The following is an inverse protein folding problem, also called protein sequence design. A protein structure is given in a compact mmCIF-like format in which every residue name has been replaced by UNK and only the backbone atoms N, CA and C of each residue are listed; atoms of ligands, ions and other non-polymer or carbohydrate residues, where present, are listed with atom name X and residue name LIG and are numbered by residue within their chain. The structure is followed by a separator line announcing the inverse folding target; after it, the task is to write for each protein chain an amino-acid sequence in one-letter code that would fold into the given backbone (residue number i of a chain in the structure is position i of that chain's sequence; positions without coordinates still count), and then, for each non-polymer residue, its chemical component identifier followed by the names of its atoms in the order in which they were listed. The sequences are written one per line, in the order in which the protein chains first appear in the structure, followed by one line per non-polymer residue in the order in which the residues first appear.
data_IF_330568075735
#
_entry.id   IF_330568075735
#
_cell.length_a   1.000
_cell.length_b   1.000
_cell.length_c   1.000
_cell.angle_alpha   90.00
_cell.angle_beta   90.00
_cell.angle_gamma   90.00
#
_symmetry.space_group_name_H-M   'P 1'
#
loop_
_entity.id
_entity.type
_entity.pdbx_description
1 polymer ?
#
# COMPACT_ATOMS: atom_id res chain seq x y z
N UNK A 1 36.75 -3.14 -25.89
CA UNK A 1 34.89 -3.09 -26.03
C UNK A 1 34.77 -2.88 -25.08
N UNK A 2 34.50 -1.40 -24.63
CA UNK A 2 33.80 -0.51 -23.55
C UNK A 2 32.08 -0.54 -23.47
N UNK A 3 31.73 -0.33 -22.24
CA UNK A 3 30.16 -0.63 -21.92
C UNK A 3 29.46 1.01 -21.72
N UNK A 4 29.67 1.96 -22.95
CA UNK A 4 29.20 2.60 -23.20
C UNK A 4 28.20 2.93 -24.51
N UNK A 5 27.27 2.50 -23.82
CA UNK A 5 25.70 3.02 -25.05
C UNK A 5 24.35 2.04 -24.63
N UNK A 6 23.55 2.41 -23.57
CA UNK A 6 22.68 1.67 -23.15
C UNK A 6 21.82 2.54 -22.84
N UNK A 7 21.72 4.23 -23.34
CA UNK A 7 21.10 5.32 -22.76
C UNK A 7 20.89 5.93 -24.02
N UNK A 8 20.79 5.95 -25.43
CA UNK A 8 20.39 6.83 -26.49
C UNK A 8 19.16 6.69 -26.60
N UNK A 9 18.59 8.02 -26.19
CA UNK A 9 17.08 8.62 -26.60
C UNK A 9 16.92 8.22 -27.62
N UNK A 10 16.31 7.01 -28.12
CA UNK A 10 15.31 6.55 -29.60
C UNK A 10 14.18 7.39 -29.47
N UNK A 11 14.00 8.03 -30.21
CA UNK A 11 12.94 9.34 -30.61
C UNK A 11 11.40 8.29 -30.90
N UNK A 12 11.56 7.06 -31.34
CA UNK A 12 10.21 6.41 -31.71
C UNK A 12 9.90 5.72 -30.32
N UNK A 13 8.54 6.10 -30.25
CA UNK A 13 8.16 5.04 -28.84
C UNK A 13 8.56 3.59 -29.21
N UNK A 14 9.48 2.84 -29.11
CA UNK A 14 9.66 1.18 -29.44
C UNK A 14 8.09 0.88 -29.20
N UNK A 15 7.78 0.16 -29.96
CA UNK A 15 6.64 -0.62 -29.51
C UNK A 15 6.90 -1.21 -28.33
N UNK A 16 6.16 -1.52 -27.35
CA UNK A 16 6.04 -2.33 -25.80
C UNK A 16 6.10 -3.48 -26.44
N UNK A 17 5.90 -4.18 -27.53
CA UNK A 17 5.84 -5.65 -27.65
C UNK A 17 6.95 -6.14 -28.54
N UNK A 18 7.64 -5.11 -28.71
CA UNK A 18 9.12 -5.22 -30.28
C UNK A 18 10.03 -5.43 -29.11
N UNK A 19 10.36 -6.96 -29.46
CA UNK A 19 11.88 -7.18 -28.19
C UNK A 19 11.79 -8.78 -27.81
N UNK A 20 13.11 -8.81 -27.31
CA UNK A 20 12.83 -10.09 -26.37
C UNK A 20 11.77 -9.96 -25.22
N UNK A 21 11.43 -10.97 -24.20
CA UNK A 21 10.47 -10.62 -22.80
C UNK A 21 11.59 -9.82 -22.06
N UNK A 22 12.94 -10.10 -22.09
CA UNK A 22 13.93 -9.16 -21.13
C UNK A 22 13.89 -7.32 -21.58
N UNK A 23 13.98 -7.15 -23.05
CA UNK A 23 14.10 -5.95 -23.32
C UNK A 23 12.70 -5.25 -23.77
N UNK A 24 11.48 -6.25 -23.37
CA UNK A 24 9.88 -5.79 -23.15
C UNK A 24 9.97 -4.97 -21.48
N UNK A 25 10.29 -6.11 -20.69
CA UNK A 25 10.48 -5.67 -19.29
C UNK A 25 11.36 -4.75 -18.63
N UNK A 26 12.52 -4.57 -18.91
CA UNK A 26 13.70 -3.44 -19.04
C UNK A 26 12.94 -2.10 -19.72
N UNK A 27 12.20 -1.97 -20.70
CA UNK A 27 11.79 -0.91 -21.55
C UNK A 27 10.33 -0.40 -20.45
N UNK A 28 9.68 -1.34 -20.01
CA UNK A 28 8.14 -1.29 -18.88
C UNK A 28 9.01 -0.19 -17.50
N UNK A 29 9.86 -0.69 -17.45
CA UNK A 29 10.76 0.38 -15.78
C UNK A 29 10.61 1.55 -16.12
N UNK A 30 10.72 1.67 -17.56
CA UNK A 30 10.99 3.55 -17.48
C UNK A 30 9.68 4.55 -17.81
N UNK A 31 9.06 4.21 -16.46
CA UNK A 31 7.99 4.65 -16.48
C UNK A 31 7.81 6.45 -16.21
N UNK A 32 7.36 6.84 -17.13
CA UNK A 32 7.13 8.73 -18.01
C UNK A 32 6.00 9.46 -16.53
N UNK A 33 5.48 10.61 -16.86
CA UNK A 33 4.78 10.92 -16.23
C UNK A 33 3.28 10.48 -16.59
N UNK A 34 3.18 10.20 -17.94
CA UNK A 34 1.94 9.76 -18.28
C UNK A 34 1.66 8.24 -17.69
N UNK A 35 2.64 7.53 -17.77
CA UNK A 35 2.60 6.29 -17.34
C UNK A 35 2.17 6.38 -16.07
N UNK A 36 2.74 6.73 -14.78
CA UNK A 36 2.65 7.47 -13.58
C UNK A 36 1.36 7.96 -13.30
N UNK A 37 0.64 8.89 -14.34
CA UNK A 37 -0.37 9.62 -14.18
C UNK A 37 -1.78 8.54 -14.38
N UNK A 38 -1.88 7.66 -15.41
CA UNK A 38 -2.82 6.79 -15.71
C UNK A 38 -2.14 5.18 -14.47
N UNK A 39 -2.03 5.26 -14.14
CA UNK A 39 -1.39 4.18 -12.74
C UNK A 39 -0.53 2.77 -13.72
N UNK A 40 -0.28 3.04 -14.95
CA UNK A 40 0.27 2.22 -15.84
C UNK A 40 2.01 1.45 -15.24
N UNK A 41 1.54 -0.06 -14.69
CA UNK A 41 2.78 -0.63 -13.99
C UNK A 41 4.03 -0.83 -15.30
N UNK A 42 4.84 -1.57 -14.67
CA UNK A 42 5.52 -3.05 -15.36
C UNK A 42 5.20 -4.13 -16.70
N UNK A 43 5.74 -4.30 -17.26
CA UNK A 43 5.48 -5.59 -18.21
C UNK A 43 5.51 -6.72 -17.62
N UNK A 44 4.58 -7.18 -16.58
CA UNK A 44 5.02 -8.24 -16.06
C UNK A 44 4.28 -9.77 -16.81
N UNK A 45 3.62 -9.39 -17.52
CA UNK A 45 3.56 -10.71 -18.58
C UNK A 45 4.94 -11.31 -19.46
N UNK A 46 5.82 -9.94 -19.83
CA UNK A 46 6.93 -10.32 -20.32
C UNK A 46 7.94 -10.98 -18.88
N UNK A 47 7.27 -10.96 -17.66
CA UNK A 47 8.63 -11.67 -16.64
C UNK A 47 8.13 -13.07 -16.78
N UNK A 48 6.71 -13.59 -17.09
CA UNK A 48 6.21 -15.05 -17.57
C UNK A 48 6.80 -16.11 -18.53
N UNK A 49 7.39 -15.02 -19.29
CA UNK A 49 8.51 -15.78 -20.83
C UNK A 49 9.49 -15.65 -20.45
N UNK A 50 10.26 -14.86 -19.57
CA UNK A 50 11.68 -15.03 -19.22
C UNK A 50 12.36 -16.29 -19.17
N UNK A 51 13.22 -16.42 -19.11
CA UNK A 51 14.07 -17.89 -18.90
C UNK A 51 14.67 -18.17 -18.36
N UNK A 52 15.13 -19.22 -17.43
CA UNK A 52 15.55 -19.46 -16.16
C UNK A 52 16.77 -18.39 -15.71
N UNK A 53 17.86 -18.15 -17.08
CA UNK A 53 18.99 -17.21 -16.53
C UNK A 53 18.30 -15.62 -16.80
N UNK A 54 17.79 -15.50 -17.33
CA UNK A 54 16.13 -13.96 -17.39
C UNK A 54 16.19 -14.03 -16.14
N UNK A 55 15.38 -14.71 -15.72
CA UNK A 55 14.86 -14.60 -14.10
C UNK A 55 15.86 -14.46 -13.11
N UNK A 56 17.12 -14.69 -13.37
CA UNK A 56 18.25 -14.46 -11.97
C UNK A 56 18.86 -13.11 -12.09
N UNK A 57 18.85 -12.68 -13.46
CA UNK A 57 19.21 -11.14 -13.80
C UNK A 57 18.51 -10.37 -13.15
N UNK A 58 16.82 -10.25 -13.69
CA UNK A 58 15.51 -9.45 -13.09
C UNK A 58 15.75 -9.23 -11.87
N UNK A 59 15.68 -10.67 -10.91
CA UNK A 59 15.06 -11.05 -9.76
C UNK A 59 16.29 -10.15 -8.92
N UNK A 60 18.23 -10.65 -9.43
CA UNK A 60 19.30 -9.78 -8.96
C UNK A 60 18.69 -8.15 -8.80
N UNK A 61 18.41 -7.17 -10.36
CA UNK A 61 18.58 -5.94 -10.21
C UNK A 61 17.07 -5.77 -9.61
N UNK A 62 15.71 -6.47 -9.48
CA UNK A 62 14.52 -6.03 -8.38
C UNK A 62 15.00 -5.90 -6.59
N UNK A 63 15.50 -7.17 -6.57
CA UNK A 63 15.97 -7.18 -5.27
C UNK A 63 16.94 -6.17 -4.56
N UNK A 64 18.13 -5.51 -5.33
CA UNK A 64 18.50 -4.49 -4.87
C UNK A 64 18.13 -3.34 -5.12
N UNK A 65 16.29 -3.09 -5.25
CA UNK A 65 15.71 -1.91 -5.72
C UNK A 65 14.64 -1.95 -4.78
N UNK A 66 14.23 -3.02 -4.13
CA UNK A 66 12.77 -3.73 -3.13
C UNK A 66 12.10 -2.78 -2.55
N UNK A 67 13.38 -1.80 -1.71
CA UNK A 67 12.11 -0.54 -1.12
C UNK A 67 12.46 0.80 -1.93
N UNK A 68 12.46 0.99 -3.25
CA UNK A 68 12.07 2.12 -3.69
C UNK A 68 11.31 2.32 -4.53
N UNK A 69 10.48 1.61 -4.99
CA UNK A 69 9.55 2.09 -5.80
C UNK A 69 7.97 0.63 -5.67
N UNK A 70 6.72 0.59 -5.07
CA UNK A 70 5.88 0.01 -4.89
C UNK A 70 6.00 -1.13 -6.13
N UNK A 71 6.14 -0.84 -7.65
CA UNK A 71 6.39 -1.07 -9.06
C UNK A 71 7.53 -2.58 -8.99
N UNK A 72 9.01 -2.19 -8.17
CA UNK A 72 9.50 -3.20 -7.96
C UNK A 72 9.05 -4.22 -7.25
N UNK A 73 8.34 -4.15 -6.10
CA UNK A 73 7.44 -4.83 -5.12
C UNK A 73 6.58 -5.35 -6.26
N UNK A 74 5.89 -5.39 -6.97
CA UNK A 74 5.17 -5.96 -7.73
C UNK A 74 5.66 -6.86 -8.61
N UNK A 75 6.43 -6.57 -9.45
CA UNK A 75 7.15 -7.22 -10.22
C UNK A 75 8.33 -8.68 -9.35
N UNK A 76 8.54 -8.53 -8.12
CA UNK A 76 8.80 -9.80 -6.82
C UNK A 76 8.04 -10.47 -6.67
N UNK A 77 6.81 -10.25 -6.87
CA UNK A 77 5.88 -10.72 -6.49
C UNK A 77 5.15 -11.76 -7.54
N UNK A 78 5.49 -11.08 -9.11
CA UNK A 78 4.97 -11.47 -10.03
C UNK A 78 6.23 -13.11 -10.49
N UNK A 79 7.53 -12.75 -10.00
CA UNK A 79 8.73 -13.84 -10.12
C UNK A 79 8.19 -15.55 -9.42
N UNK A 80 7.65 -14.91 -8.47
CA UNK A 80 6.97 -16.29 -7.47
C UNK A 80 8.59 -17.16 -7.18
N UNK A 81 9.60 -16.72 -7.14
CA UNK A 81 10.88 -17.52 -7.00
C UNK A 81 11.30 -17.16 -5.45
N UNK A 82 11.96 -18.00 -4.69
CA UNK A 82 12.11 -18.21 -3.31
C UNK A 82 12.57 -16.86 -2.75
N UNK A 83 13.91 -16.68 -3.78
CA UNK A 83 14.61 -14.99 -3.08
C UNK A 83 13.53 -13.65 -3.45
N UNK A 84 12.94 -14.24 -4.56
CA UNK A 84 11.53 -13.36 -4.86
C UNK A 84 10.86 -13.17 -3.35
N UNK A 85 9.85 -13.98 -2.73
CA UNK A 85 9.34 -14.59 -2.18
C UNK A 85 9.84 -13.85 -0.64
N UNK A 86 11.22 -14.22 -0.39
CA UNK A 86 12.20 -13.42 0.59
C UNK A 86 12.31 -12.70 0.37
N UNK A 87 12.76 -11.60 -1.03
CA UNK A 87 12.33 -10.12 -0.50
C UNK A 87 11.45 -9.19 -0.66
N UNK A 88 10.62 -9.97 -0.84
CA UNK A 88 8.95 -9.68 -0.49
C UNK A 88 8.99 -9.32 1.26
N UNK A 89 9.33 -10.38 2.11
CA UNK A 89 9.22 -10.37 3.35
C UNK A 89 10.02 -9.48 3.87
N UNK A 90 10.94 -9.38 3.27
CA UNK A 90 12.41 -7.99 3.60
C UNK A 90 11.12 -6.48 3.78
N UNK A 91 10.37 -6.64 2.63
CA UNK A 91 9.29 -5.43 2.40
C UNK A 91 8.89 -5.07 2.97
N UNK A 92 8.59 -5.72 3.84
CA UNK A 92 7.68 -5.89 5.31
C UNK A 92 8.02 -4.59 6.21
N UNK A 93 9.18 -4.88 6.16
CA UNK A 93 10.05 -3.70 6.93
C UNK A 93 10.77 -2.34 6.26
N UNK A 94 9.93 -2.22 5.14
CA UNK A 94 10.54 -1.32 4.46
C UNK A 94 10.52 -0.11 4.94
N UNK A 95 11.24 1.22 4.97
CA UNK A 95 10.87 2.50 4.95
C UNK A 95 9.96 3.13 4.06
N UNK A 96 10.06 2.72 2.77
CA UNK A 96 8.82 2.83 1.86
C UNK A 96 7.70 2.43 2.56
N UNK A 97 6.69 3.47 2.73
CA UNK A 97 5.55 2.94 3.47
C UNK A 97 4.20 2.39 2.36
N UNK A 98 4.26 2.49 0.77
CA UNK A 98 4.17 2.09 -0.31
C UNK A 98 4.58 0.69 -0.54
N UNK A 99 5.55 0.56 -0.60
CA UNK A 99 6.33 -0.58 -0.21
C UNK A 99 6.04 -2.05 0.54
N UNK A 100 6.16 -1.54 1.18
CA UNK A 100 5.42 -2.21 2.76
C UNK A 100 3.97 -2.78 2.73
N UNK A 101 3.07 -1.70 2.07
CA UNK A 101 1.82 -1.99 1.76
C UNK A 101 1.89 -3.35 0.85
N UNK A 102 1.90 -3.10 -0.28
CA UNK A 102 2.39 -3.90 -1.51
C UNK A 102 3.11 -5.11 -1.24
N UNK A 103 3.98 -5.39 -0.39
CA UNK A 103 4.37 -6.31 -0.07
C UNK A 103 3.46 -7.29 0.61
N UNK A 104 2.91 -6.66 1.98
CA UNK A 104 1.82 -7.85 3.12
C UNK A 104 0.56 -7.96 1.82
N UNK A 105 0.05 -6.71 0.95
CA UNK A 105 -0.85 -7.41 -0.09
C UNK A 105 -0.28 -8.68 -0.94
N UNK A 106 0.97 -8.72 -1.73
CA UNK A 106 1.03 -9.77 -2.65
C UNK A 106 1.64 -11.24 -1.98
N UNK A 107 2.17 -11.13 -0.48
CA UNK A 107 2.18 -11.92 0.22
C UNK A 107 1.08 -12.48 0.97
N UNK A 108 -0.31 -11.99 1.52
CA UNK A 108 -1.24 -12.22 1.48
C UNK A 108 -2.01 -13.29 0.13
N UNK A 109 -2.15 -12.41 -1.22
CA UNK A 109 -2.24 -13.32 -1.85
C UNK A 109 -1.53 -14.56 -2.76
N UNK A 110 -0.45 -14.86 -1.95
CA UNK A 110 0.13 -15.96 -1.86
C UNK A 110 -0.10 -17.05 -0.84
N UNK A 111 -1.12 -16.63 0.34
CA UNK A 111 -1.38 -17.60 1.58
C UNK A 111 -0.42 -17.12 1.96
N UNK A 112 0.76 -16.18 2.94
CA UNK A 112 1.32 -15.55 4.01
C UNK A 112 0.31 -14.69 4.52
N UNK A 113 -0.20 -15.09 5.13
CA UNK A 113 -1.11 -13.70 5.93
C UNK A 113 -1.01 -13.55 7.69
N UNK A 114 0.42 -14.00 7.73
CA UNK A 114 0.43 -14.01 9.66
C UNK A 114 1.31 -12.26 9.87
N UNK A 115 1.57 -11.50 8.92
CA UNK A 115 2.01 -9.99 8.64
C UNK A 115 1.10 -9.16 8.57
N UNK A 116 -0.15 -9.29 8.26
CA UNK A 116 -1.14 -8.75 7.91
C UNK A 116 -1.49 -7.41 9.00
N UNK A 117 -2.04 -8.45 10.31
CA UNK A 117 -2.03 -7.28 11.24
C UNK A 117 -1.20 -6.30 11.72
N UNK A 118 0.04 -6.71 11.73
CA UNK A 118 1.14 -6.05 12.51
C UNK A 118 1.66 -5.24 11.08
N UNK A 119 1.34 -5.54 9.99
CA UNK A 119 2.51 -3.86 8.71
C UNK A 119 0.85 -3.02 8.93
N UNK A 120 -0.45 -3.66 9.15
CA UNK A 120 -1.45 -2.66 9.12
C UNK A 120 -1.60 -1.65 10.10
N UNK A 121 -1.29 -1.93 11.79
CA UNK A 121 -1.29 -1.62 12.38
C UNK A 121 0.25 -0.42 13.04
N UNK A 122 1.76 -0.85 12.48
CA UNK A 122 2.29 0.14 12.50
C UNK A 122 2.38 0.91 11.52
N UNK A 123 1.68 0.85 10.36
CA UNK A 123 1.91 1.67 8.72
C UNK A 123 0.99 2.53 8.78
N UNK A 124 -0.51 2.04 9.19
CA UNK A 124 -1.59 3.18 9.08
C UNK A 124 -1.42 4.20 9.47
N UNK A 125 -0.51 4.79 10.88
CA UNK A 125 -0.82 6.02 11.71
C UNK A 125 0.44 6.51 10.75
N UNK A 126 1.35 6.48 10.05
CA UNK A 126 2.32 6.79 9.05
C UNK A 126 1.96 7.31 8.14
N UNK A 127 0.44 6.87 7.42
CA UNK A 127 0.25 7.23 5.76
C UNK A 127 -0.25 8.64 5.84
N UNK A 128 -0.28 9.03 4.73
CA UNK A 128 -1.08 10.39 3.87
C UNK A 128 -1.49 10.07 2.80
N UNK A 129 -1.97 11.37 2.59
CA UNK A 129 -2.38 11.45 0.80
C UNK A 129 -1.26 11.30 -0.21
N UNK A 130 -1.04 10.27 -1.28
CA UNK A 130 0.21 10.01 -1.86
C UNK A 130 0.92 9.04 -1.18
N UNK A 131 0.90 8.44 0.24
CA UNK A 131 1.94 7.81 0.54
C UNK A 131 0.89 6.71 1.36
N UNK A 132 0.66 5.93 0.97
CA UNK A 132 -0.23 4.43 0.72
C UNK A 132 -1.37 4.57 1.79
N UNK A 133 -1.81 5.32 1.87
CA UNK A 133 -3.36 5.64 3.25
C UNK A 133 -4.25 5.07 2.86
N UNK A 134 -4.85 5.20 1.47
CA UNK A 134 -5.65 4.47 0.57
C UNK A 134 -5.31 2.78 0.50
N UNK A 135 -4.69 2.12 0.70
CA UNK A 135 -4.14 0.93 0.70
C UNK A 135 -4.02 0.26 1.88
N UNK A 136 -3.49 1.20 2.92
CA UNK A 136 -3.36 1.13 4.48
C UNK A 136 -5.00 0.63 4.77
N UNK A 137 -6.21 1.61 4.69
CA UNK A 137 -7.39 1.67 4.70
C UNK A 137 -7.98 0.84 4.35
N UNK A 138 -7.52 0.10 3.20
CA UNK A 138 -8.52 -1.01 2.40
C UNK A 138 -7.58 -2.23 3.33
N UNK A 139 -6.55 -3.01 3.48
CA UNK A 139 -6.21 -3.61 4.55
C UNK A 139 -7.02 -4.09 5.73
N UNK A 140 -6.81 -2.69 6.04
CA UNK A 140 -7.39 -2.07 7.62
C UNK A 140 -9.20 -3.08 7.99
N UNK A 141 -9.96 -2.34 6.32
CA UNK A 141 -10.98 -2.77 6.13
C UNK A 141 -11.30 -4.23 6.06
N UNK A 142 -10.44 -4.89 5.22
CA UNK A 142 -10.59 -5.85 4.82
C UNK A 142 -10.11 -7.01 6.09
N UNK A 143 -9.00 -6.62 6.92
CA UNK A 143 -8.49 -7.60 8.16
C UNK A 143 -9.16 -6.91 9.44
N UNK A 144 -10.05 -6.79 9.78
CA UNK A 144 -10.61 -5.82 10.96
C UNK A 144 -10.54 -6.95 12.54
N UNK A 145 -9.00 -6.90 12.70
CA UNK A 145 -9.23 -7.75 14.23
C UNK A 145 -9.01 -6.79 15.09
N UNK A 146 -9.49 -6.71 16.71
CA UNK A 146 -9.62 -5.97 17.44
C UNK A 146 -8.31 -5.12 17.47
N UNK A 147 -7.14 -5.78 17.45
CA UNK A 147 -5.88 -4.75 17.02
C UNK A 147 -6.15 -4.07 15.88
N UNK A 148 -6.39 -4.49 15.16
CA UNK A 148 -6.72 -2.95 13.80
C UNK A 148 -7.80 -2.26 13.74
N UNK A 149 -8.98 -2.76 14.84
CA UNK A 149 -10.56 -1.95 14.87
C UNK A 149 -9.58 -0.42 16.18
N UNK A 150 -8.63 -0.79 17.16
CA UNK A 150 -8.40 -0.23 18.23
C UNK A 150 -7.49 1.02 17.34
N UNK A 151 -6.10 0.42 16.14
CA UNK A 151 -5.74 1.18 15.90
C UNK A 151 -6.54 2.19 15.10
N UNK A 152 -7.01 1.74 13.90
CA UNK A 152 -7.90 2.76 13.20
C UNK A 152 -9.12 3.76 14.45
N UNK A 153 -8.95 3.12 15.70
CA UNK A 153 -9.88 4.24 16.35
C UNK A 153 -8.76 5.23 16.80
N UNK A 154 -7.60 4.96 17.06
CA UNK A 154 -6.72 5.77 17.57
C UNK A 154 -6.25 6.60 16.83
N UNK A 155 -6.05 5.72 15.15
CA UNK A 155 -5.74 7.11 14.01
C UNK A 155 -6.82 8.70 13.85
N UNK A 156 -8.18 7.75 13.79
CA UNK A 156 -9.42 8.83 14.15
C UNK A 156 -8.97 9.95 15.22
N UNK A 157 -8.58 9.48 16.52
CA UNK A 157 -8.48 10.50 17.60
C UNK A 157 -6.56 11.09 17.10
N UNK A 158 -5.58 10.49 16.71
CA UNK A 158 -4.44 11.09 16.76
C UNK A 158 -3.40 10.96 15.54
N UNK A 159 -4.44 10.54 14.21
CA UNK A 159 -3.65 11.05 12.91
C UNK A 159 -3.47 11.72 12.58
N UNK A 160 -3.03 12.00 11.62
CA UNK A 160 -2.49 13.45 10.75
C UNK A 160 -3.88 13.93 10.01
N UNK A 161 -3.75 14.86 9.80
CA UNK A 161 -4.79 15.41 9.19
C UNK A 161 -6.34 14.98 8.18
N UNK A 162 -5.25 14.01 6.97
CA UNK A 162 -5.41 13.48 6.23
C UNK A 162 -6.28 12.20 7.11
N UNK A 163 -5.61 11.94 7.35
CA UNK A 163 -5.81 10.54 8.11
C UNK A 163 -7.29 10.36 8.85
N UNK A 164 -7.37 11.56 9.77
CA UNK A 164 -8.31 11.08 11.52
C UNK A 164 -9.70 10.93 10.88
N UNK A 165 -10.30 11.74 9.51
CA UNK A 165 -11.52 11.67 8.93
C UNK A 165 -11.85 10.52 8.38
N UNK A 166 -11.02 9.76 7.58
CA UNK A 166 -11.13 8.41 7.14
C UNK A 166 -11.04 7.06 8.28
N UNK A 167 -10.15 7.78 8.92
CA UNK A 167 -10.35 6.20 10.19
C UNK A 167 -11.46 6.82 11.02
N UNK A 168 -12.17 7.72 11.42
CA UNK A 168 -13.32 7.82 12.08
C UNK A 168 -14.86 7.50 10.68
N UNK A 169 -14.61 7.40 9.91
CA UNK A 169 -15.15 7.05 8.50
C UNK A 169 -15.42 5.50 9.12
N UNK A 170 -13.93 4.87 8.17
CA UNK A 170 -14.01 3.53 9.02
C UNK A 170 -14.03 2.83 10.21
N UNK A 171 -13.67 3.74 10.83
CA UNK A 171 -14.45 2.50 12.49
C UNK A 171 -15.89 2.57 12.46
N UNK A 172 -16.29 3.38 12.25
CA UNK A 172 -18.22 3.14 11.59
C UNK A 172 -18.47 1.87 10.85
N UNK A 173 -17.83 2.05 9.51
CA UNK A 173 -18.11 0.67 8.79
C UNK A 173 -17.73 -0.68 8.90
N UNK A 174 -16.63 -0.47 9.95
CA UNK A 174 -16.01 -1.82 10.66
C UNK A 174 -16.72 -1.99 11.76
N UNK A 175 -18.23 -1.08 12.52
CA UNK A 175 -19.19 -1.47 13.70
C UNK A 175 -20.52 -1.42 12.61
N UNK A 176 -20.38 -1.83 11.68
CA UNK A 176 -21.58 -2.13 10.39
C UNK A 176 -22.87 -0.70 10.22
N UNK A 177 -22.82 0.54 10.64
CA UNK A 177 -23.21 1.47 10.77
C UNK A 177 -23.17 2.56 9.54
N UNK A 178 -22.03 2.12 9.04
CA UNK A 178 -22.00 2.75 7.44
C UNK A 178 -22.66 2.26 5.84
N UNK A 179 -22.89 1.30 6.21
CA UNK A 179 -24.40 0.86 5.13
C UNK A 179 -25.85 1.42 5.26
N UNK A 180 -26.41 1.57 6.01
CA UNK A 180 -27.57 1.79 6.32
C UNK A 180 -27.93 3.20 6.92
N UNK A 181 -26.60 3.71 7.38
CA UNK A 181 -27.07 5.34 7.75
C UNK A 181 -26.30 6.44 7.88
N UNK A 182 -25.35 6.19 6.54
CA UNK A 182 -24.17 7.26 6.13
C UNK A 182 -24.14 8.25 5.98
N UNK A 183 -25.19 8.74 5.92
CA UNK A 183 -25.55 10.28 5.77
C UNK A 183 -25.79 11.02 7.63
N UNK A 184 -26.20 10.16 8.15
CA UNK A 184 -26.59 10.40 9.44
C UNK A 184 -25.39 10.43 10.40
N UNK A 185 -24.32 10.02 10.13
CA UNK A 185 -22.83 10.44 10.91
C UNK A 185 -21.79 11.30 10.44
N UNK A 186 -21.46 11.79 8.75
CA UNK A 186 -20.89 12.22 8.18
C UNK A 186 -20.98 14.11 9.15
N UNK A 187 -21.34 14.49 9.75
CA UNK A 187 -21.31 15.12 10.88
C UNK A 187 -19.93 15.11 11.80
N UNK A 188 -20.34 14.04 12.69
CA UNK A 188 -19.95 13.48 13.68
C UNK A 188 -18.02 12.96 12.99
N UNK A 189 -18.22 12.45 11.62
CA UNK A 189 -16.74 12.36 10.89
C UNK A 189 -16.05 13.59 10.54
N UNK A 190 -16.72 14.35 10.32
CA UNK A 190 -15.89 15.94 9.70
C UNK A 190 -15.36 16.63 10.92
N UNK A 191 -15.98 16.43 11.95
CA UNK A 191 -15.43 16.85 13.66
C UNK A 191 -14.26 16.63 13.90
N UNK A 192 -13.88 15.32 13.36
CA UNK A 192 -12.15 15.06 13.64
C UNK A 192 -11.16 15.68 12.50
N UNK A 193 -11.95 16.60 11.94
CA UNK A 193 -11.12 17.66 10.95
C UNK A 193 -10.06 18.34 11.78
N UNK A 194 -11.34 18.80 12.94
CA UNK A 194 -10.28 19.65 13.97
C UNK A 194 -9.11 19.80 14.58
N UNK A 195 -8.15 20.93 14.24
CA UNK A 195 -7.36 20.72 15.00
C UNK A 195 -6.64 20.76 16.59
N UNK A 196 -8.13 20.96 17.37
CA UNK A 196 -7.80 21.01 18.83
C UNK A 196 -7.86 20.07 19.30
N UNK A 197 -6.94 19.62 20.29
CA UNK A 197 -7.32 17.82 20.67
C UNK A 197 -8.24 17.54 21.57
N UNK A 198 -8.99 18.68 22.71
CA UNK A 198 -9.90 18.44 23.52
C UNK A 198 -11.29 18.49 22.68
N UNK A 199 -11.35 18.79 21.73
CA UNK A 199 -12.57 19.10 20.73
C UNK A 199 -12.48 17.84 20.17
N UNK A 200 -11.50 17.48 19.48
CA UNK A 200 -11.71 16.00 18.83
C UNK A 200 -11.69 14.79 20.16
N UNK A 201 -10.97 14.82 21.19
CA UNK A 201 -11.62 14.00 22.36
C UNK A 201 -12.69 13.76 22.12
N UNK A 202 -13.84 15.35 22.55
CA UNK A 202 -15.30 15.16 22.87
C UNK A 202 -15.74 14.35 21.86
N UNK A 203 -15.72 14.83 20.66
CA UNK A 203 -15.99 13.57 19.15
C UNK A 203 -15.80 12.55 19.15
N UNK A 204 -14.29 11.90 19.84
CA UNK A 204 -14.06 10.33 19.92
C UNK A 204 -14.69 9.74 21.17
N UNK A 205 -15.11 10.24 22.26
CA UNK A 205 -15.69 9.48 23.51
C UNK A 205 -17.20 9.47 22.31
N UNK A 206 -17.85 10.53 21.47
CA UNK A 206 -19.22 9.78 21.07
C UNK A 206 -19.30 9.31 19.76
N UNK A 207 -18.02 9.10 19.64
CA UNK A 207 -17.92 8.06 18.25
C UNK A 207 -18.42 6.92 19.22
N UNK A 208 -17.34 6.60 20.36
CA UNK A 208 -17.36 5.59 20.95
C UNK A 208 -18.23 4.65 21.47
N UNK A 209 -19.53 6.14 22.10
CA UNK A 209 -20.65 5.45 22.27
C UNK A 209 -21.47 5.18 21.63
N UNK A 210 -21.52 5.97 19.93
CA UNK A 210 -22.65 5.02 19.16
C UNK A 210 -22.05 3.84 18.19
N UNK A 211 -20.50 3.56 18.31
CA UNK A 211 -20.25 1.81 18.20
C UNK A 211 -20.29 1.41 19.40
N UNK A 212 -20.66 1.58 20.54
CA UNK A 212 -20.55 0.64 21.74
C UNK A 212 -19.23 -0.04 22.08
N UNK A 213 -18.20 1.04 22.12
CA UNK A 213 -17.19 1.05 22.26
C UNK A 213 -16.64 1.70 23.84
N UNK A 214 -15.85 1.56 24.74
CA UNK A 214 -15.40 1.98 26.11
C UNK A 214 -14.35 2.42 25.71
N UNK A 215 -13.99 4.06 25.90
CA UNK A 215 -12.79 5.09 25.31
C UNK A 215 -12.15 4.56 25.66
N UNK A 216 -11.78 4.18 27.09
CA UNK A 216 -11.16 3.47 27.93
C UNK A 216 -10.59 2.54 27.37
N UNK A 217 -10.98 1.40 26.62
CA UNK A 217 -10.43 0.41 25.84
C UNK A 217 -9.46 0.55 24.95
N UNK A 218 -9.67 1.75 24.25
CA UNK A 218 -9.02 2.04 23.02
C UNK A 218 -7.61 3.65 23.24
N UNK A 219 -7.85 4.16 24.71
CA UNK A 219 -7.04 4.95 25.19
C UNK A 219 -5.23 4.19 25.75
#
# INVERSE_FOLDING_TARGET
MTEDNIFQRFSGKPDPHSGTPLERFYASMNIGFHEWHEGIGYNLDALKELSSDEIKIVEKLLISRKDKDWRDVEALAALRTEAAIQALKNCLESPNLECRLFAVRYLKEMGFEDHVEDVVVRTLPETGIGEGMTYALNLARDYPTDRVRKAVLCCALYGNDSLRVHCAALALLLHGLARTEAKSYQKIVYEFNNKDLDTRMNSFKRLCQIIGVAPEDVL
#
